data_IF_740646317610
#
_entry.id   IF_740646317610
#
_cell.length_a   1.000
_cell.length_b   1.000
_cell.length_c   1.000
_cell.angle_alpha   90.00
_cell.angle_beta   90.00
_cell.angle_gamma   90.00
#
_symmetry.space_group_name_H-M   'P 1'
#
loop_
_entity.id
_entity.type
_entity.pdbx_description
1 polymer ?
#
# COMPACT_ATOMS: atom_id res chain seq x y z
N UNK A 1 47.51 32.93 12.95
CA UNK A 1 47.18 31.34 13.36
C UNK A 1 46.01 31.39 13.94
N UNK A 2 44.79 30.29 13.06
CA UNK A 2 44.98 28.89 12.75
C UNK A 2 45.08 28.58 14.48
N UNK A 3 44.45 27.28 14.60
CA UNK A 3 43.19 26.06 13.44
C UNK A 3 42.60 25.53 14.91
N UNK A 4 41.14 26.26 14.88
CA UNK A 4 40.53 24.87 15.59
C UNK A 4 38.71 24.77 15.19
N UNK A 5 39.51 23.63 13.96
CA UNK A 5 38.17 23.56 13.67
C UNK A 5 38.29 21.53 13.01
N UNK A 6 36.97 21.54 13.24
CA UNK A 6 36.64 19.94 12.48
C UNK A 6 36.89 18.92 13.29
N UNK A 7 35.96 18.47 14.00
CA UNK A 7 35.06 16.96 14.26
C UNK A 7 34.01 17.00 15.34
N UNK A 8 33.20 17.84 14.66
CA UNK A 8 31.43 16.87 15.30
C UNK A 8 30.74 17.20 13.91
N UNK A 9 30.98 15.62 13.38
CA UNK A 9 30.02 15.42 12.29
C UNK A 9 29.94 14.00 12.02
N UNK A 10 29.97 12.93 12.79
CA UNK A 10 29.62 11.54 12.84
C UNK A 10 29.24 10.62 13.58
N UNK A 11 29.19 11.32 15.07
CA UNK A 11 28.28 10.68 15.65
C UNK A 11 26.79 10.43 15.93
N UNK A 12 26.25 11.27 15.26
CA UNK A 12 24.68 11.60 15.54
C UNK A 12 23.49 10.58 15.15
N UNK A 13 24.09 10.01 13.76
CA UNK A 13 23.08 9.32 12.88
C UNK A 13 23.25 7.86 13.41
N UNK A 14 24.34 6.91 13.69
CA UNK A 14 24.40 5.69 14.53
C UNK A 14 23.80 5.30 15.63
N UNK A 15 23.54 6.39 16.44
CA UNK A 15 23.13 6.39 17.74
C UNK A 15 21.70 6.02 18.10
N UNK A 16 21.00 6.38 16.57
CA UNK A 16 19.68 6.39 16.88
C UNK A 16 18.61 4.58 16.44
N UNK A 17 19.98 4.01 15.77
CA UNK A 17 19.15 2.87 14.93
C UNK A 17 19.36 1.59 15.76
N UNK A 18 19.73 1.54 16.79
CA UNK A 18 20.32 0.59 17.52
C UNK A 18 20.08 0.00 19.34
N UNK A 19 18.75 0.55 19.50
CA UNK A 19 18.50 0.37 21.24
C UNK A 19 16.98 -0.01 21.02
N UNK A 20 16.30 -1.17 20.28
CA UNK A 20 14.46 -1.20 20.51
C UNK A 20 14.76 -3.00 21.06
N UNK A 21 15.74 -3.80 20.76
CA UNK A 21 15.48 -5.23 21.45
C UNK A 21 16.97 -5.38 21.64
N UNK A 22 16.94 -5.42 23.19
CA UNK A 22 18.27 -5.96 24.38
C UNK A 22 18.58 -7.71 23.67
N UNK A 23 19.73 -7.66 23.91
CA UNK A 23 20.08 -8.92 24.25
C UNK A 23 19.08 -10.25 24.44
N UNK A 24 17.90 -9.85 25.72
CA UNK A 24 16.97 -10.90 26.29
C UNK A 24 15.67 -10.99 25.82
N UNK A 25 15.26 -10.21 24.52
CA UNK A 25 14.18 -10.41 23.60
C UNK A 25 13.17 -9.58 24.70
N UNK A 26 13.15 -8.59 25.83
CA UNK A 26 11.96 -8.14 26.34
C UNK A 26 11.72 -6.72 25.24
N UNK A 27 10.30 -6.77 25.55
CA UNK A 27 9.55 -5.89 24.90
C UNK A 27 9.12 -4.84 25.92
N UNK A 28 9.95 -3.63 26.06
CA UNK A 28 9.62 -2.31 27.13
C UNK A 28 8.65 -1.35 26.51
N UNK A 29 7.58 -1.53 27.62
CA UNK A 29 6.24 -0.56 27.16
C UNK A 29 5.90 0.28 27.89
N UNK A 30 6.80 0.49 29.21
CA UNK A 30 6.36 1.71 30.10
C UNK A 30 6.79 3.14 29.99
N UNK A 31 5.09 3.63 30.04
CA UNK A 31 5.09 5.11 29.37
C UNK A 31 6.51 5.75 30.25
N UNK A 32 6.51 5.26 31.99
CA UNK A 32 7.37 6.34 32.79
C UNK A 32 9.19 6.31 32.32
N UNK A 33 9.44 5.46 31.11
CA UNK A 33 10.70 5.64 31.00
C UNK A 33 11.29 6.61 30.35
N UNK A 34 10.13 7.22 29.51
CA UNK A 34 10.65 8.21 28.06
C UNK A 34 10.62 7.19 27.04
N UNK A 35 10.41 6.23 26.77
CA UNK A 35 10.47 5.15 25.67
C UNK A 35 9.04 5.37 25.00
N UNK A 36 9.91 5.70 23.57
CA UNK A 36 8.34 5.57 22.58
C UNK A 36 8.49 3.98 22.16
N UNK A 37 7.02 3.93 21.94
CA UNK A 37 6.90 2.56 21.73
C UNK A 37 7.41 2.00 20.61
N UNK A 38 7.34 1.33 19.80
CA UNK A 38 8.26 1.18 18.51
C UNK A 38 6.45 1.19 17.70
N UNK A 39 6.66 1.99 16.42
CA UNK A 39 5.27 1.79 15.97
C UNK A 39 5.30 0.18 14.78
N UNK A 40 3.94 -0.26 14.97
CA UNK A 40 3.79 -1.57 14.46
C UNK A 40 4.48 -1.87 12.85
N UNK A 41 4.80 -0.86 12.29
CA UNK A 41 5.37 -0.94 11.11
C UNK A 41 7.13 -0.99 11.12
N UNK A 42 7.57 -0.58 12.26
CA UNK A 42 9.36 -0.71 12.25
C UNK A 42 9.68 -1.76 13.30
N UNK A 43 8.52 -2.17 13.85
CA UNK A 43 8.77 -3.68 14.28
C UNK A 43 8.94 -5.03 13.22
N UNK A 44 9.96 -5.66 12.76
CA UNK A 44 10.56 -6.57 11.97
C UNK A 44 9.83 -7.75 12.18
N UNK A 45 9.34 -8.14 13.26
CA UNK A 45 8.98 -9.61 13.66
C UNK A 45 7.30 -8.90 14.02
N UNK A 46 6.64 -7.84 13.72
CA UNK A 46 4.86 -7.77 14.43
C UNK A 46 4.15 -8.66 13.98
N UNK A 47 4.54 -9.46 12.48
CA UNK A 47 3.44 -10.69 12.29
C UNK A 47 4.13 -11.46 12.77
N UNK A 48 5.10 -12.38 13.04
CA UNK A 48 5.62 -13.73 13.89
C UNK A 48 4.74 -13.22 15.10
N UNK A 49 5.04 -12.48 15.97
CA UNK A 49 4.46 -12.22 16.90
C UNK A 49 3.15 -11.95 17.61
N UNK A 50 2.38 -11.66 16.07
CA UNK A 50 0.86 -11.12 16.28
C UNK A 50 0.41 -12.24 15.63
N UNK A 51 0.45 -13.30 15.56
CA UNK A 51 -0.23 -14.94 14.44
C UNK A 51 0.50 -15.85 14.60
N UNK A 52 0.94 -16.46 15.75
CA UNK A 52 1.60 -17.63 16.07
C UNK A 52 1.06 -18.69 15.92
N UNK A 53 -0.23 -18.83 15.58
CA UNK A 53 -0.77 -19.90 14.56
C UNK A 53 -0.31 -20.11 13.32
N UNK A 54 -0.05 -18.88 12.70
CA UNK A 54 0.65 -18.99 11.62
C UNK A 54 1.86 -19.36 11.35
N UNK A 55 2.71 -19.10 11.99
CA UNK A 55 4.11 -18.41 12.59
C UNK A 55 5.10 -19.66 13.09
N UNK A 56 4.02 -20.16 14.31
CA UNK A 56 4.73 -20.72 15.33
C UNK A 56 5.50 -20.01 16.27
N UNK A 57 5.99 -18.91 16.09
CA UNK A 57 6.96 -18.34 16.39
C UNK A 57 8.33 -18.45 15.92
N UNK A 58 8.20 -19.20 14.47
CA UNK A 58 9.84 -19.32 13.61
C UNK A 58 9.35 -17.84 12.98
N UNK A 59 10.98 -17.57 12.74
CA UNK A 59 10.98 -16.15 12.22
C UNK A 59 10.92 -16.62 10.57
N UNK A 60 10.68 -16.03 9.61
CA UNK A 60 10.44 -16.01 8.25
C UNK A 60 12.10 -16.20 7.32
N UNK A 61 11.87 -16.86 6.94
CA UNK A 61 13.16 -17.36 5.80
C UNK A 61 12.92 -16.12 4.36
N UNK A 62 13.23 -14.89 4.60
CA UNK A 62 13.23 -13.78 3.33
C UNK A 62 14.40 -14.28 2.59
N UNK A 63 13.96 -15.26 1.34
CA UNK A 63 15.05 -15.18 0.32
C UNK A 63 15.21 -14.20 -0.81
N UNK A 64 16.28 -13.45 -0.90
CA UNK A 64 16.50 -12.67 -1.99
C UNK A 64 16.31 -10.74 -1.57
N UNK A 65 16.02 -10.16 -2.00
CA UNK A 65 16.16 -8.44 -1.90
C UNK A 65 15.22 -8.41 -1.01
N UNK A 66 15.39 -7.59 0.05
CA UNK A 66 14.16 -6.38 0.63
C UNK A 66 12.59 -7.27 -0.32
N UNK A 67 12.00 -7.85 1.04
CA UNK A 67 10.49 -8.23 0.36
C UNK A 67 9.62 -7.03 1.05
N UNK A 68 8.42 -6.25 0.02
CA UNK A 68 7.82 -5.81 0.47
C UNK A 68 6.99 -6.36 0.91
N UNK A 69 6.16 -5.86 2.36
CA UNK A 69 4.78 -5.75 2.97
C UNK A 69 3.54 -6.87 1.96
N UNK A 70 3.56 -6.36 0.37
CA UNK A 70 3.06 -6.60 0.01
C UNK A 70 3.14 -7.74 -0.95
N UNK A 71 4.50 -8.30 -1.32
CA UNK A 71 5.08 -9.29 -1.78
C UNK A 71 4.64 -10.45 -0.61
N UNK A 72 5.15 -10.13 0.70
CA UNK A 72 5.02 -11.13 1.18
C UNK A 72 3.47 -11.74 1.68
N UNK A 73 2.42 -10.55 1.96
CA UNK A 73 1.15 -11.14 1.91
C UNK A 73 0.67 -11.45 0.60
N UNK A 74 0.88 -11.53 -0.67
CA UNK A 74 0.60 -11.97 -2.00
C UNK A 74 1.35 -13.34 -1.97
N UNK A 75 2.84 -13.62 -1.42
CA UNK A 75 2.86 -15.09 -1.06
C UNK A 75 2.14 -15.65 -0.27
N UNK A 76 1.98 -15.08 0.74
CA UNK A 76 0.74 -15.96 1.94
C UNK A 76 -0.33 -16.24 1.72
N UNK A 77 -0.94 -15.62 0.41
CA UNK A 77 -2.40 -16.23 0.32
C UNK A 77 -2.55 -16.31 -0.81
N UNK A 78 -1.20 -16.90 -1.82
CA UNK A 78 -0.89 -17.83 -2.84
C UNK A 78 -0.71 -18.79 -2.20
N UNK A 79 -0.15 -19.37 -1.35
CA UNK A 79 0.26 -21.09 -0.54
C UNK A 79 -0.79 -21.74 -0.82
N UNK A 80 -0.17 -23.05 -0.77
CA UNK A 80 -0.89 -24.66 -0.85
C UNK A 80 -1.25 -24.32 0.71
N UNK A 81 -0.75 -24.07 1.65
CA UNK A 81 -1.31 -23.70 3.36
C UNK A 81 -2.15 -22.33 3.78
N UNK A 82 -3.15 -22.64 3.83
CA UNK A 82 -4.60 -21.93 3.80
C UNK A 82 -4.24 -20.64 5.39
N UNK A 83 -3.36 -21.55 6.74
CA UNK A 83 -3.64 -20.62 7.04
C UNK A 83 -3.46 -18.99 7.48
N UNK A 84 -2.17 -18.89 5.85
CA UNK A 84 -1.73 -17.36 6.16
C UNK A 84 -3.07 -16.58 5.25
N UNK A 85 -4.65 -17.20 4.67
CA UNK A 85 -5.32 -16.97 4.01
C UNK A 85 -6.48 -16.61 5.11
N UNK A 86 -6.58 -16.46 5.76
CA UNK A 86 -7.56 -16.12 6.87
C UNK A 86 -8.03 -14.74 7.39
N UNK A 87 -9.05 -14.43 7.36
CA UNK A 87 -9.44 -13.07 7.06
C UNK A 87 -9.06 -11.74 8.00
N UNK A 88 -8.56 -12.48 9.57
CA UNK A 88 -8.00 -11.51 10.29
C UNK A 88 -6.44 -10.93 9.90
N UNK A 89 -5.58 -12.19 9.51
CA UNK A 89 -4.72 -11.94 8.89
C UNK A 89 -4.19 -11.54 7.28
N UNK A 90 -5.89 -11.53 6.79
CA UNK A 90 -5.52 -10.89 5.25
C UNK A 90 -5.80 -9.20 5.73
N UNK A 91 -6.94 -8.74 6.82
CA UNK A 91 -6.56 -7.71 7.38
C UNK A 91 -5.59 -6.53 7.92
N UNK A 92 -5.04 -7.53 8.32
CA UNK A 92 -3.95 -7.07 9.37
C UNK A 92 -2.88 -6.51 7.75
N UNK A 93 -2.40 -7.82 6.95
CA UNK A 93 -1.96 -7.59 6.08
C UNK A 93 -2.08 -6.26 4.91
N UNK A 94 -3.36 -6.24 4.76
CA UNK A 94 -4.02 -4.95 4.13
C UNK A 94 -3.61 -3.55 4.92
N UNK A 95 -3.72 -3.68 5.92
CA UNK A 95 -3.65 -2.24 6.67
C UNK A 95 -2.44 -2.07 7.04
N UNK A 96 -1.13 -3.18 7.14
CA UNK A 96 0.08 -2.68 7.06
C UNK A 96 0.40 -2.29 5.78
N UNK A 97 0.38 -3.12 4.58
CA UNK A 97 0.55 -2.19 3.45
C UNK A 97 -0.19 -1.15 2.92
N UNK A 98 -1.36 -0.62 3.98
CA UNK A 98 -1.60 0.51 3.07
C UNK A 98 -0.83 1.87 4.12
N UNK A 99 -0.10 1.48 5.40
CA UNK A 99 0.31 1.84 6.56
C UNK A 99 1.94 2.59 5.83
N UNK A 100 2.33 1.03 5.48
CA UNK A 100 3.72 1.14 4.29
C UNK A 100 3.69 1.84 3.32
N UNK A 101 2.56 2.09 2.56
CA UNK A 101 2.35 2.95 1.31
C UNK A 101 2.46 4.00 2.18
N UNK A 102 1.38 4.78 2.81
CA UNK A 102 1.52 5.75 3.34
C UNK A 102 3.10 6.56 3.86
N UNK A 103 3.51 5.81 4.76
CA UNK A 103 5.12 6.16 5.57
C UNK A 103 6.49 6.33 4.22
N UNK A 104 5.98 5.43 3.34
CA UNK A 104 6.59 5.49 1.60
C UNK A 104 6.52 6.43 0.58
N UNK A 105 5.47 6.82 0.96
CA UNK A 105 4.97 7.86 0.10
C UNK A 105 5.38 9.37 -0.14
N UNK A 106 6.01 9.58 -1.14
CA UNK A 106 5.82 11.48 -1.00
C UNK A 106 4.66 12.25 -1.69
N UNK A 107 4.80 13.34 -1.18
CA UNK A 107 3.58 14.45 -1.60
C UNK A 107 3.91 14.41 -3.10
N UNK A 108 2.85 14.20 -3.50
CA UNK A 108 2.98 14.87 -5.23
C UNK A 108 2.00 16.42 -5.40
N UNK A 109 2.66 17.24 -5.98
CA UNK A 109 1.98 18.76 -6.04
C UNK A 109 0.90 18.53 -8.00
N UNK A 110 -0.29 18.86 -7.36
CA UNK A 110 -1.25 19.37 -8.84
C UNK A 110 -0.49 20.33 -9.72
N UNK A 111 -0.07 19.63 -10.65
CA UNK A 111 0.26 20.79 -11.85
C UNK A 111 -0.88 21.68 -12.35
N UNK A 112 -1.19 22.54 -11.46
CA UNK A 112 -2.46 24.43 -11.98
C UNK A 112 -1.31 25.33 -12.27
N UNK A 113 -2.09 25.96 -13.15
CA UNK A 113 -1.56 27.91 -13.41
C UNK A 113 -0.80 27.72 -12.33
N UNK A 114 -1.73 27.99 -11.14
CA UNK A 114 -1.13 28.77 -9.78
C UNK A 114 0.25 27.45 -8.97
N UNK A 115 0.28 26.36 -9.40
CA UNK A 115 1.62 25.58 -9.26
C UNK A 115 2.97 25.69 -10.24
N UNK A 116 2.80 26.37 -11.18
CA UNK A 116 3.75 26.74 -11.87
C UNK A 116 4.21 27.46 -12.28
N UNK A 117 4.62 28.61 -10.94
CA UNK A 117 5.11 29.57 -10.48
C UNK A 117 5.59 29.04 -9.11
N UNK A 118 5.82 28.00 -8.84
CA UNK A 118 6.24 27.28 -7.36
C UNK A 118 7.50 27.05 -8.03
N UNK A 119 8.54 27.19 -7.38
CA UNK A 119 10.05 26.86 -7.78
C UNK A 119 11.04 25.91 -6.76
N UNK A 120 11.26 24.65 -7.21
CA UNK A 120 12.05 23.71 -6.34
C UNK A 120 12.62 24.63 -4.62
N UNK A 121 13.49 25.62 -5.09
CA UNK A 121 14.09 26.78 -4.64
C UNK A 121 13.07 27.12 -3.27
N UNK A 122 11.93 27.37 -3.82
CA UNK A 122 10.52 28.07 -2.15
C UNK A 122 10.43 26.56 -1.59
N UNK A 123 10.54 25.42 -2.30
CA UNK A 123 10.13 24.31 -1.15
C UNK A 123 11.16 23.87 -0.46
N UNK A 124 12.25 23.95 -1.01
CA UNK A 124 13.20 24.13 -0.16
C UNK A 124 13.67 24.83 0.93
N UNK A 125 13.53 26.31 0.60
CA UNK A 125 13.86 27.46 1.37
C UNK A 125 13.02 27.73 2.48
N UNK A 126 11.62 27.41 1.71
CA UNK A 126 10.00 28.18 2.27
C UNK A 126 9.83 27.52 4.19
N UNK A 127 10.25 26.61 4.37
CA UNK A 127 10.14 25.79 5.49
C UNK A 127 9.01 25.11 5.80
N UNK A 128 8.25 25.16 6.88
CA UNK A 128 7.66 24.48 7.00
C UNK A 128 5.49 25.57 6.87
N UNK A 129 5.53 26.38 6.90
CA UNK A 129 4.74 27.38 6.75
C UNK A 129 4.68 27.57 5.38
N UNK A 130 5.04 27.28 4.37
CA UNK A 130 4.66 27.57 3.25
C UNK A 130 3.86 26.09 3.11
N UNK A 131 4.89 24.70 3.07
CA UNK A 131 3.93 23.50 3.20
C UNK A 131 2.44 23.31 3.75
N UNK A 132 2.33 23.85 4.65
CA UNK A 132 1.25 24.25 5.76
C UNK A 132 0.17 25.11 4.36
N UNK A 133 1.19 26.27 3.82
CA UNK A 133 0.39 27.19 2.95
C UNK A 133 -0.64 25.93 1.41
N UNK A 134 0.39 25.63 1.04
CA UNK A 134 0.04 24.44 -0.25
C UNK A 134 -0.47 23.53 0.02
N UNK A 135 -1.08 22.83 1.59
CA UNK A 135 -1.69 21.96 1.85
C UNK A 135 -3.00 22.50 1.99
N UNK A 136 -3.36 23.85 3.04
CA UNK A 136 -4.20 24.34 2.49
C UNK A 136 -5.29 24.90 1.72
N UNK A 137 -4.17 25.25 0.32
CA UNK A 137 -4.55 25.43 -1.14
C UNK A 137 -5.20 24.29 -1.78
N UNK A 138 -5.25 22.71 -1.25
CA UNK A 138 -5.25 21.63 -1.87
C UNK A 138 -3.95 21.20 -3.05
N UNK A 139 -2.97 21.79 -3.09
CA UNK A 139 -1.89 22.01 -3.91
C UNK A 139 -0.92 20.50 -3.96
N UNK A 140 -0.77 19.85 -2.75
CA UNK A 140 0.17 18.46 -1.97
C UNK A 140 -1.01 17.56 -1.50
N UNK A 141 -0.75 16.64 -2.39
CA UNK A 141 -1.76 15.00 -2.27
C UNK A 141 -0.84 13.70 -2.26
N UNK A 142 -1.30 12.80 -1.20
CA UNK A 142 -0.29 11.73 -0.93
C UNK A 142 -0.15 10.63 -1.92
N UNK A 143 0.69 10.32 -3.06
CA UNK A 143 0.77 9.21 -3.57
C UNK A 143 0.55 7.98 -2.99
N UNK A 144 0.18 6.93 -3.78
CA UNK A 144 0.35 5.40 -3.17
C UNK A 144 -0.39 4.79 -2.20
N UNK A 145 -1.44 5.81 -1.93
CA UNK A 145 -2.71 5.62 -1.15
C UNK A 145 -4.04 4.91 -2.00
N UNK A 146 -4.37 3.41 -1.90
CA UNK A 146 -5.42 2.97 -2.77
C UNK A 146 -6.95 4.03 -2.97
N UNK A 147 -7.74 3.63 -3.86
CA UNK A 147 -8.95 4.58 -3.72
C UNK A 147 -8.96 6.30 -3.66
N UNK A 148 -7.85 6.32 -3.60
CA UNK A 148 -7.80 8.50 -3.74
C UNK A 148 -7.83 8.31 -5.27
N UNK A 149 -7.82 9.66 -5.61
CA UNK A 149 -8.38 10.08 -7.30
C UNK A 149 -6.75 9.79 -7.83
N UNK A 150 -5.70 10.39 -7.38
CA UNK A 150 -4.54 10.34 -7.70
C UNK A 150 -4.16 9.30 -7.54
N UNK A 151 -4.49 7.96 -6.85
CA UNK A 151 -3.96 6.87 -7.56
C UNK A 151 -4.72 6.11 -8.59
N UNK A 152 -6.24 5.92 -8.98
CA UNK A 152 -6.96 6.09 -9.53
C UNK A 152 -6.15 6.93 -11.42
N UNK A 153 -6.05 8.30 -10.97
CA UNK A 153 -5.33 8.57 -12.18
C UNK A 153 -3.83 8.28 -12.73
N UNK A 154 -3.32 7.76 -12.08
CA UNK A 154 -1.70 7.18 -12.09
C UNK A 154 -2.04 6.26 -12.63
N UNK A 155 -2.83 4.98 -12.14
CA UNK A 155 -3.02 3.67 -12.73
C UNK A 155 -3.78 3.78 -14.26
N UNK A 156 -4.73 4.68 -14.26
CA UNK A 156 -5.31 4.97 -15.31
C UNK A 156 -4.05 5.04 -16.94
N UNK A 157 -3.22 5.96 -16.38
CA UNK A 157 -1.80 6.77 -17.25
C UNK A 157 -1.29 5.24 -17.40
N UNK A 158 -0.76 4.34 -16.52
CA UNK A 158 -0.03 3.26 -16.65
C UNK A 158 -0.74 2.09 -17.86
N UNK A 159 -2.08 1.76 -17.24
CA UNK A 159 -3.35 1.16 -18.18
C UNK A 159 -3.20 1.55 -19.89
N UNK A 160 -3.37 3.02 -20.24
CA UNK A 160 -2.99 3.53 -20.98
C UNK A 160 -1.69 3.32 -21.54
N UNK A 161 -0.20 3.35 -20.85
CA UNK A 161 0.74 3.19 -21.62
C UNK A 161 1.00 1.91 -22.08
N UNK A 162 0.40 0.79 -21.08
CA UNK A 162 0.49 -0.50 -21.56
C UNK A 162 -0.20 -1.36 -22.13
N UNK A 163 -1.49 0.07 -22.88
CA UNK A 163 -2.38 -0.23 -24.44
C UNK A 163 -1.45 -0.21 -25.10
N UNK A 164 -1.16 1.15 -25.47
CA UNK A 164 0.24 1.42 -25.86
C UNK A 164 1.13 0.76 -26.52
N UNK A 165 1.89 -0.33 -26.02
CA UNK A 165 3.36 -0.46 -25.77
C UNK A 165 2.70 -2.22 -26.42
N UNK A 166 1.76 -2.77 -25.41
CA UNK A 166 1.38 -4.25 -25.16
C UNK A 166 0.43 -4.49 -26.34
N UNK A 167 -0.51 -3.97 -26.58
CA UNK A 167 -1.50 -3.21 -27.93
C UNK A 167 -2.97 -3.96 -26.80
N UNK A 168 -3.72 -4.17 -27.43
CA UNK A 168 -5.12 -4.66 -26.63
C UNK A 168 -5.09 -5.43 -25.42
N UNK A 169 -5.73 -5.25 -24.56
CA UNK A 169 -5.53 -6.43 -23.65
C UNK A 169 -6.50 -7.00 -23.86
N UNK A 170 -6.21 -8.38 -23.35
CA UNK A 170 -7.50 -9.65 -23.88
C UNK A 170 -7.22 -10.16 -21.87
N UNK A 171 -8.68 -10.67 -21.71
CA UNK A 171 -8.93 -10.69 -20.17
C UNK A 171 -9.06 -12.61 -20.90
N UNK A 172 -9.03 -13.14 -20.14
CA UNK A 172 -9.29 -14.81 -19.48
C UNK A 172 -10.04 -14.41 -18.42
N UNK A 173 -11.23 -14.76 -18.34
CA UNK A 173 -12.48 -15.42 -17.26
C UNK A 173 -12.81 -16.76 -17.24
N UNK A 174 -12.20 -17.12 -16.40
CA UNK A 174 -12.74 -19.18 -15.77
C UNK A 174 -13.52 -18.97 -14.79
N UNK A 175 -14.88 -18.86 -14.90
CA UNK A 175 -15.70 -19.19 -13.95
C UNK A 175 -16.27 -20.84 -13.59
N UNK A 176 -16.14 -20.27 -11.81
CA UNK A 176 -16.53 -21.90 -11.40
C UNK A 176 -18.28 -22.11 -12.05
N UNK A 177 -18.33 -23.43 -12.02
CA UNK A 177 -19.66 -24.17 -12.79
C UNK A 177 -21.10 -23.23 -11.27
N UNK A 178 -20.45 -23.13 -10.42
CA UNK A 178 -21.27 -22.33 -8.82
C UNK A 178 -22.02 -20.68 -9.66
N UNK A 179 -20.93 -19.99 -10.08
CA UNK A 179 -20.95 -18.88 -10.33
C UNK A 179 -22.63 -18.33 -11.35
N UNK A 180 -23.06 -19.85 -12.03
CA UNK A 180 -24.24 -19.22 -12.91
C UNK A 180 -25.49 -18.69 -12.15
N UNK A 181 -25.29 -18.70 -10.50
CA UNK A 181 -26.41 -17.96 -10.28
C UNK A 181 -26.38 -16.20 -10.04
N UNK A 182 -25.30 -15.81 -10.67
CA UNK A 182 -24.77 -14.60 -10.11
C UNK A 182 -25.26 -13.90 -11.94
N UNK A 183 -26.57 -13.38 -11.73
CA UNK A 183 -28.02 -12.71 -12.78
C UNK A 183 -26.64 -11.78 -13.03
N UNK A 184 -26.66 -10.80 -12.23
CA UNK A 184 -25.72 -9.40 -12.85
C UNK A 184 -24.67 -9.60 -13.90
N UNK A 185 -23.62 -10.44 -13.30
CA UNK A 185 -22.88 -11.26 -14.37
C UNK A 185 -22.75 -11.72 -15.39
N UNK A 186 -23.86 -12.42 -15.66
CA UNK A 186 -24.43 -12.70 -17.00
C UNK A 186 -25.02 -12.04 -18.26
N UNK A 187 -26.02 -10.92 -17.39
CA UNK A 187 -26.34 -9.56 -17.90
C UNK A 187 -25.20 -8.88 -18.75
N UNK A 188 -24.34 -8.35 -17.76
CA UNK A 188 -23.14 -8.19 -18.24
C UNK A 188 -22.15 -8.75 -19.40
N UNK A 189 -22.03 -10.07 -19.26
CA UNK A 189 -21.22 -11.08 -20.55
C UNK A 189 -22.22 -10.40 -21.83
N UNK A 190 -23.34 -10.62 -21.55
CA UNK A 190 -24.41 -10.78 -22.40
C UNK A 190 -24.62 -9.21 -23.44
N UNK A 191 -24.26 -7.94 -22.59
CA UNK A 191 -24.16 -6.53 -22.69
C UNK A 191 -23.22 -6.54 -23.85
N UNK A 192 -22.01 -7.35 -23.05
CA UNK A 192 -20.43 -7.05 -24.12
C UNK A 192 -20.64 -8.07 -25.35
N UNK A 193 -21.23 -9.38 -25.61
CA UNK A 193 -21.32 -9.48 -26.55
C UNK A 193 -22.25 -9.32 -27.50
N UNK A 194 -23.38 -8.86 -27.09
CA UNK A 194 -24.29 -8.18 -27.99
C UNK A 194 -24.34 -6.68 -28.25
N UNK A 195 -23.48 -5.90 -27.43
CA UNK A 195 -23.34 -4.89 -27.37
C UNK A 195 -24.48 -3.32 -26.84
N UNK A 196 -24.05 -2.57 -26.63
CA UNK A 196 -24.93 -1.28 -25.83
C UNK A 196 -26.79 -1.75 -25.98
N UNK A 197 -27.28 -2.22 -27.23
CA UNK A 197 -28.78 -2.34 -27.26
C UNK A 197 -29.61 -3.87 -27.06
N UNK A 198 -28.35 -4.69 -26.58
CA UNK A 198 -28.60 -5.91 -26.31
C UNK A 198 -29.71 -5.92 -24.71
N UNK A 199 -30.56 -7.14 -24.99
CA UNK A 199 -31.87 -6.89 -24.15
C UNK A 199 -31.24 -6.78 -22.62
N UNK A 200 -32.41 -5.86 -21.94
CA UNK A 200 -31.53 -5.85 -20.49
C UNK A 200 -31.98 -6.81 -19.23
N UNK A 201 -32.78 -8.11 -19.95
CA UNK A 201 -33.10 -9.14 -19.04
C UNK A 201 -32.80 -10.39 -19.61
N UNK A 202 -31.85 -11.11 -19.10
CA UNK A 202 -31.31 -12.60 -18.90
C UNK A 202 -32.83 -13.02 -18.15
N UNK A 203 -33.65 -13.90 -19.04
CA UNK A 203 -34.97 -14.60 -18.92
C UNK A 203 -34.39 -16.28 -18.23
N UNK A 204 -33.95 -16.38 -16.94
CA UNK A 204 -33.84 -17.69 -16.87
C UNK A 204 -34.35 -18.42 -16.37
N UNK A 205 -34.63 -19.25 -16.55
CA UNK A 205 -35.81 -20.49 -16.35
C UNK A 205 -35.73 -20.87 -14.71
N UNK A 206 -36.36 -20.60 -13.80
CA UNK A 206 -36.70 -21.04 -12.42
C UNK A 206 -37.00 -20.14 -11.47
N UNK A 207 -36.97 -18.42 -11.84
CA UNK A 207 -36.98 -17.77 -10.50
C UNK A 207 -38.45 -17.02 -11.01
N UNK A 208 -38.72 -18.27 -9.81
CA UNK A 208 -39.95 -17.94 -8.77
C UNK A 208 -40.32 -16.50 -7.87
N UNK A 209 -40.48 -15.65 -8.49
CA UNK A 209 -40.86 -14.39 -7.60
C UNK A 209 -41.82 -15.06 -6.62
N UNK A 210 -41.78 -13.86 -5.20
CA UNK A 210 -42.65 -14.05 -4.40
C UNK A 210 -43.59 -13.03 -5.13
#
# INVERSE_FOLDING_TARGET
>A
MRDDGERSGELDDAAAADKLIDQSHSLHLAPGENRVPLALFMDAYAEELAFPTIYMGVLRKIIGPRSTPFAMASSEIGRTDRRGATPEHVLYMAAKVMRYNVAESNMMFRTNETTGSITCEQLESGGKKFLEEVLDRDLAFMRGVPNTVQYWQDRRSELFAMIRQLGKPHAFLTMPASEVHWERLLETLERLRVGPDGPTKLRFPGTITP
#
